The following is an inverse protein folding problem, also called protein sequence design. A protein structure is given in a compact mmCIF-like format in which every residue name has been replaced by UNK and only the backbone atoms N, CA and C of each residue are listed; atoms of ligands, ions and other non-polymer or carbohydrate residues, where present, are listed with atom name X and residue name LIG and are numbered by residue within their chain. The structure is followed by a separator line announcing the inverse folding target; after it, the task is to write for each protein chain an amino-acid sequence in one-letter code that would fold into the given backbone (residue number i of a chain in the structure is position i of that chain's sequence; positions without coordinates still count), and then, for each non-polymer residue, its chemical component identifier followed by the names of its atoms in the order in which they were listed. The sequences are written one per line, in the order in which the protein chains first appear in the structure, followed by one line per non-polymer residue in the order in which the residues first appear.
data_IF_448397657560
#
_entry.id   IF_448397657560
#
_cell.length_a   1.000
_cell.length_b   1.000
_cell.length_c   1.000
_cell.angle_alpha   90.00
_cell.angle_beta   90.00
_cell.angle_gamma   90.00
#
_symmetry.space_group_name_H-M   'P 1'
#
loop_
_entity.id
_entity.type
_entity.pdbx_description
1 polymer ?
#
# COMPACT_ATOMS: atom_id res chain seq x y z
N UNK A 1 10.57 14.52 5.85
CA UNK A 1 9.79 15.01 7.05
C UNK A 1 9.48 14.38 7.92
N UNK A 2 9.74 14.80 9.51
CA UNK A 2 9.52 13.91 10.66
C UNK A 2 8.60 13.66 11.11
N UNK A 3 8.34 12.50 11.66
CA UNK A 3 6.89 12.17 11.96
C UNK A 3 6.60 12.81 13.07
N UNK A 4 7.05 13.32 14.44
CA UNK A 4 6.61 14.02 15.59
C UNK A 4 5.99 14.84 15.23
N UNK A 5 4.80 15.06 16.17
CA UNK A 5 3.70 16.21 15.98
C UNK A 5 3.18 16.19 15.12
N UNK A 6 2.97 15.31 13.62
CA UNK A 6 2.28 14.94 12.59
C UNK A 6 0.76 14.38 12.58
N UNK A 7 0.18 14.86 12.08
CA UNK A 7 -1.20 14.17 11.64
C UNK A 7 -1.20 13.14 10.47
N UNK A 8 -1.12 12.12 11.15
CA UNK A 8 -1.56 10.97 9.88
C UNK A 8 -2.01 10.18 9.70
N UNK A 9 -2.64 9.68 8.39
CA UNK A 9 -4.38 8.94 8.22
C UNK A 9 -3.58 7.71 7.52
N UNK A 10 -4.50 6.79 7.86
CA UNK A 10 -3.42 4.79 7.19
C UNK A 10 -5.19 4.50 6.67
N UNK A 11 -4.92 4.78 5.42
CA UNK A 11 -6.26 3.25 4.90
C UNK A 11 -5.43 1.99 4.95
N UNK A 12 -7.00 1.21 5.50
CA UNK A 12 -6.60 -0.28 5.12
C UNK A 12 -5.72 -0.59 6.64
N UNK A 13 -6.31 0.39 7.89
CA UNK A 13 -5.78 0.33 9.03
C UNK A 13 -6.04 -1.23 10.20
N UNK A 14 -6.64 -1.55 9.73
CA UNK A 14 -6.97 -2.76 10.18
C UNK A 14 -6.47 -3.97 10.57
N UNK A 15 -5.51 -4.26 10.18
CA UNK A 15 -4.69 -5.38 9.82
C UNK A 15 -3.10 -5.29 9.09
N UNK A 16 -2.32 -5.67 9.19
CA UNK A 16 -0.77 -6.22 8.67
C UNK A 16 0.08 -4.84 8.66
N UNK A 17 0.39 -4.83 6.86
CA UNK A 17 0.96 -2.95 6.81
C UNK A 17 0.51 -2.00 7.49
N UNK A 18 -0.66 -1.58 7.10
CA UNK A 18 -1.78 -0.46 8.12
C UNK A 18 -1.44 -0.31 9.35
N UNK A 19 -1.68 -1.52 10.20
CA UNK A 19 -1.93 -1.67 11.34
C UNK A 19 -0.50 -1.43 12.15
N UNK A 20 0.44 -2.04 11.15
CA UNK A 20 1.74 -1.74 11.82
C UNK A 20 1.90 -0.45 11.60
N UNK A 21 1.87 0.08 10.33
CA UNK A 21 2.31 1.84 10.00
C UNK A 21 1.40 2.53 11.29
N UNK A 22 0.69 2.63 11.23
CA UNK A 22 -0.07 3.36 12.47
C UNK A 22 -0.03 3.30 13.93
N UNK A 23 0.50 2.10 14.53
CA UNK A 23 1.36 1.71 15.84
C UNK A 23 2.73 2.09 15.50
N UNK A 24 3.76 2.26 14.48
CA UNK A 24 4.74 3.03 14.41
C UNK A 24 4.57 4.42 14.53
N UNK A 25 3.83 5.12 13.81
CA UNK A 25 3.57 6.66 13.50
C UNK A 25 2.97 7.04 15.00
N UNK A 26 2.73 6.29 15.92
CA UNK A 26 2.23 6.23 17.09
C UNK A 26 3.66 6.52 17.94
N UNK A 27 4.07 5.51 17.98
CA UNK A 27 5.26 5.26 18.73
C UNK A 27 6.47 6.18 17.97
N UNK A 28 6.49 7.02 17.05
CA UNK A 28 7.37 8.28 16.29
C UNK A 28 6.52 9.51 16.86
N UNK A 29 5.49 9.39 17.41
CA UNK A 29 5.07 10.99 18.40
C UNK A 29 4.83 11.45 17.64
N UNK A 30 3.68 10.82 16.70
CA UNK A 30 2.26 11.61 15.87
C UNK A 30 1.80 12.53 16.68
N UNK A 31 1.10 13.40 16.10
CA UNK A 31 0.04 13.90 17.25
C UNK A 31 -1.08 13.55 17.32
N UNK A 32 -1.49 13.13 15.97
CA UNK A 32 -2.83 12.30 16.11
C UNK A 32 -2.60 11.12 14.65
N UNK A 33 -3.51 10.20 14.71
CA UNK A 33 -3.32 9.48 13.94
C UNK A 33 -4.99 8.60 13.48
N UNK A 34 -5.03 8.81 12.42
CA UNK A 34 -6.74 8.17 12.25
C UNK A 34 -6.17 7.46 11.28
N UNK A 35 -6.85 6.20 11.43
CA UNK A 35 -7.60 4.44 11.25
C UNK A 35 -8.64 4.34 10.57
N UNK A 36 -8.32 4.25 9.67
CA UNK A 36 -9.52 3.63 8.67
C UNK A 36 -9.61 2.51 7.53
N UNK A 37 -10.88 1.88 7.78
CA UNK A 37 -10.97 0.60 7.02
C UNK A 37 -12.20 0.31 6.68
N UNK A 38 -12.10 -0.64 5.99
CA UNK A 38 -13.88 -1.40 5.29
C UNK A 38 -14.42 -2.14 6.96
N UNK A 39 -13.49 -2.58 7.80
CA UNK A 39 -13.93 -3.44 8.88
C UNK A 39 -13.60 -2.19 10.18
N UNK A 40 -14.78 -1.64 10.28
CA UNK A 40 -14.60 -0.33 11.29
C UNK A 40 -14.28 -0.82 12.63
N UNK A 41 -15.10 -1.63 13.62
CA UNK A 41 -14.61 -2.62 14.54
C UNK A 41 -12.78 -2.60 14.63
N UNK A 42 -12.40 -3.10 13.56
CA UNK A 42 -11.28 -3.30 13.64
C UNK A 42 -9.89 -2.20 13.72
N UNK A 43 -10.51 -1.14 12.72
CA UNK A 43 -10.01 0.16 12.73
C UNK A 43 -10.31 1.32 13.81
N UNK A 44 -11.27 0.74 14.62
CA UNK A 44 -11.06 1.29 16.04
C UNK A 44 -10.58 1.32 17.28
N UNK A 45 -10.51 -0.25 17.14
CA UNK A 45 -9.55 -1.06 18.02
C UNK A 45 -7.73 -0.36 17.56
N UNK A 46 -7.21 -0.73 16.64
CA UNK A 46 -6.05 -0.47 16.22
C UNK A 46 -6.08 1.50 16.68
N UNK A 47 -6.72 2.09 16.15
CA UNK A 47 -7.18 4.14 16.76
C UNK A 47 -7.01 4.23 18.33
N UNK A 48 -8.09 3.08 18.74
CA UNK A 48 -7.82 3.18 20.44
C UNK A 48 -6.43 2.74 21.03
N UNK A 49 -5.42 1.60 20.82
CA UNK A 49 -4.65 1.73 21.04
C UNK A 49 -2.98 2.56 20.55
N UNK A 50 -3.24 3.46 19.49
CA UNK A 50 -2.48 4.93 19.59
C UNK A 50 -2.90 6.13 20.07
N UNK A 51 -4.41 5.78 20.59
CA UNK A 51 -4.97 7.16 21.31
C UNK A 51 -5.40 8.14 19.95
N UNK A 52 -6.05 7.29 18.50
CA UNK A 52 -5.96 8.21 17.50
C UNK A 52 -7.72 7.97 17.06
N UNK A 53 -8.20 8.68 15.98
CA UNK A 53 -9.60 7.93 15.78
C UNK A 53 -9.72 6.94 15.09
N UNK A 54 -10.48 6.18 14.82
CA UNK A 54 -10.73 4.92 13.74
C UNK A 54 -12.53 5.07 12.97
N UNK A 55 -12.53 5.12 11.75
CA UNK A 55 -13.93 5.22 11.33
C UNK A 55 -13.90 3.88 9.97
N UNK A 56 -14.94 3.95 9.94
CA UNK A 56 -14.96 3.31 8.09
C UNK A 56 -15.09 4.01 7.15
N UNK A 57 -14.45 3.35 6.17
CA UNK A 57 -14.05 3.91 5.01
C UNK A 57 -14.16 2.76 3.50
N UNK A 58 -14.68 2.87 2.46
CA UNK A 58 -14.55 1.96 1.59
C UNK A 58 -13.96 2.93 0.63
N UNK A 59 -12.15 2.82 0.56
CA UNK A 59 -11.57 3.33 -0.37
C UNK A 59 -11.91 3.83 -1.96
N UNK A 60 -12.71 3.38 -2.00
CA UNK A 60 -13.41 2.90 -3.48
C UNK A 60 -14.39 4.11 -3.84
N UNK A 61 -14.81 4.38 -2.78
CA UNK A 61 -15.49 5.82 -2.76
C UNK A 61 -15.21 7.27 -2.54
N UNK A 62 -15.66 8.08 -3.64
CA UNK A 62 -15.21 9.13 -3.37
C UNK A 62 -15.36 9.72 -2.00
N UNK A 63 -17.10 9.62 -1.45
CA UNK A 63 -17.26 9.95 -0.50
C UNK A 63 -17.16 9.76 1.00
N UNK A 64 -16.75 8.75 0.63
CA UNK A 64 -15.73 7.90 2.44
C UNK A 64 -14.55 9.15 2.48
N UNK A 65 -14.16 8.66 0.99
CA UNK A 65 -12.19 9.73 1.15
C UNK A 65 -12.33 10.63 1.70
N UNK A 66 -13.63 11.97 1.38
CA UNK A 66 -14.09 13.55 1.90
C UNK A 66 -14.18 13.20 3.21
N UNK A 67 -14.79 12.37 3.56
CA UNK A 67 -15.38 12.11 4.39
C UNK A 67 -14.35 12.17 5.64
N UNK A 68 -13.13 11.08 5.03
CA UNK A 68 -12.28 11.35 6.09
C UNK A 68 -11.30 12.10 6.59
N UNK A 69 -11.01 12.63 5.40
CA UNK A 69 -9.87 14.03 4.85
C UNK A 69 -10.88 15.01 6.05
N UNK A 70 -12.16 15.23 6.30
CA UNK A 70 -12.87 16.11 7.03
C UNK A 70 -12.55 16.13 8.40
N UNK A 71 -13.24 14.50 8.79
CA UNK A 71 -13.09 13.84 9.86
C UNK A 71 -11.48 14.21 10.65
N UNK A 72 -10.13 14.06 10.08
CA UNK A 72 -8.89 14.05 10.17
C UNK A 72 -8.75 15.82 10.42
N UNK A 73 -9.26 16.53 9.90
CA UNK A 73 -9.45 18.29 9.62
C UNK A 73 -9.85 18.89 10.84
N UNK A 74 -11.27 18.23 11.03
CA UNK A 74 -12.02 18.76 12.46
C UNK A 74 -11.10 18.51 13.47
N UNK A 75 -10.79 16.85 13.67
CA UNK A 75 -10.27 16.59 14.81
C UNK A 75 -8.81 17.13 15.36
N UNK A 76 -7.76 17.57 14.29
CA UNK A 76 -6.59 17.92 14.44
C UNK A 76 -6.15 18.80 13.72
N UNK A 77 -7.08 19.31 12.61
CA UNK A 77 -6.62 20.87 11.74
C UNK A 77 -5.57 20.74 10.79
N UNK A 78 -5.16 19.27 10.28
CA UNK A 78 -4.31 18.90 9.85
C UNK A 78 -4.50 17.61 9.40
N UNK A 79 -3.79 17.34 7.88
CA UNK A 79 -3.24 15.71 7.48
C UNK A 79 -1.72 16.57 7.10
N UNK A 80 -1.11 15.97 7.57
CA UNK A 80 0.37 15.81 7.56
C UNK A 80 1.08 15.27 6.60
N UNK A 81 0.39 13.73 7.16
CA UNK A 81 0.70 12.30 6.24
C UNK A 81 -0.29 11.64 5.78
N UNK A 82 -0.50 11.32 4.61
CA UNK A 82 -1.54 10.21 3.42
C UNK A 82 -1.15 8.90 3.70
N UNK A 83 -1.34 7.72 4.36
CA UNK A 83 -0.83 6.87 3.71
C UNK A 83 -1.93 5.80 2.65
N UNK A 84 -2.00 6.11 1.50
CA UNK A 84 -2.81 5.46 0.85
C UNK A 84 -2.45 3.82 0.85
N UNK A 85 -3.37 2.79 1.77
CA UNK A 85 -2.46 1.79 2.38
C UNK A 85 -3.12 0.70 1.82
N UNK A 86 -4.63 0.35 1.98
CA UNK A 86 -5.70 -0.48 1.75
C UNK A 86 -5.30 -0.77 0.33
N UNK A 87 -5.69 -2.28 0.04
CA UNK A 87 -5.35 -3.04 -0.81
C UNK A 87 -5.98 -4.20 -1.27
N UNK A 88 -6.57 -4.79 -2.23
CA UNK A 88 -6.65 -6.34 -2.11
C UNK A 88 -6.03 -7.04 -3.34
N UNK A 89 -6.04 -8.44 -3.18
CA UNK A 89 -5.43 -9.61 -3.90
C UNK A 89 -6.39 -10.46 -4.67
N UNK A 90 -6.68 -10.10 -5.97
CA UNK A 90 -7.56 -11.15 -6.94
C UNK A 90 -6.35 -12.22 -7.34
N UNK A 91 -6.71 -13.60 -7.27
CA UNK A 91 -6.09 -14.89 -7.75
C UNK A 91 -6.75 -15.17 -9.33
N UNK A 92 -7.46 -13.93 -10.09
CA UNK A 92 -7.65 -14.69 -11.72
C UNK A 92 -6.85 -14.17 -12.58
N UNK A 93 -6.84 -14.99 -13.38
CA UNK A 93 -6.19 -14.39 -15.19
C UNK A 93 -7.19 -14.16 -15.88
N UNK A 94 -7.56 -14.46 -16.99
CA UNK A 94 -8.13 -13.50 -17.76
C UNK A 94 -9.72 -14.56 -17.60
N UNK A 95 -9.94 -15.56 -16.37
CA UNK A 95 -10.73 -15.55 -16.19
C UNK A 95 -11.77 -14.91 -15.28
N UNK A 96 -11.06 -13.68 -14.39
CA UNK A 96 -11.84 -12.72 -13.53
C UNK A 96 -12.88 -12.30 -14.25
N UNK A 97 -13.98 -12.22 -13.58
CA UNK A 97 -15.07 -11.72 -14.32
C UNK A 97 -15.14 -10.01 -14.28
N UNK A 98 -15.46 -9.36 -15.12
CA UNK A 98 -15.51 -7.61 -15.32
C UNK A 98 -16.02 -6.75 -13.89
N UNK A 99 -16.43 -7.45 -12.98
CA UNK A 99 -17.02 -7.19 -11.71
C UNK A 99 -15.66 -7.42 -10.63
N UNK A 100 -14.38 -8.11 -11.10
CA UNK A 100 -13.51 -8.38 -10.26
C UNK A 100 -12.61 -7.80 -10.72
N UNK A 101 -12.04 -7.48 -11.84
CA UNK A 101 -11.17 -6.34 -12.54
C UNK A 101 -11.65 -5.12 -11.85
N UNK A 102 -12.82 -4.71 -12.04
CA UNK A 102 -13.34 -3.15 -11.85
C UNK A 102 -13.25 -3.05 -10.21
N UNK A 103 -13.85 -4.00 -9.32
CA UNK A 103 -13.39 -3.98 -7.77
C UNK A 103 -11.68 -3.72 -7.48
N UNK A 104 -10.75 -4.63 -8.14
CA UNK A 104 -9.35 -4.29 -8.05
C UNK A 104 -8.82 -3.16 -8.13
N UNK A 105 -9.50 -2.70 -9.40
CA UNK A 105 -9.13 -1.20 -10.23
C UNK A 105 -9.31 -0.18 -9.33
N UNK A 106 -10.69 -0.25 -8.47
CA UNK A 106 -11.16 0.57 -7.65
C UNK A 106 -10.45 0.70 -6.32
N UNK A 107 -9.70 -0.51 -5.33
CA UNK A 107 -9.56 -0.44 -4.35
C UNK A 107 -7.81 -0.55 -4.63
N UNK A 108 -7.14 -0.86 -5.36
CA UNK A 108 -5.37 -0.61 -5.80
C UNK A 108 -4.98 0.28 -6.39
N UNK A 109 -6.35 1.13 -7.26
CA UNK A 109 -5.44 1.99 -7.98
C UNK A 109 -6.29 3.13 -8.00
N UNK A 110 -7.76 3.42 -7.85
CA UNK A 110 -8.67 4.64 -8.09
C UNK A 110 -8.85 5.13 -6.60
N UNK A 111 -8.24 4.39 -5.46
CA UNK A 111 -8.42 4.67 -4.07
C UNK A 111 -6.98 5.80 -3.69
N UNK A 112 -6.09 5.47 -4.42
CA UNK A 112 -4.82 6.65 -4.71
C UNK A 112 -5.36 7.51 -5.43
N UNK A 113 -6.33 7.87 -6.58
CA UNK A 113 -7.01 8.82 -7.46
C UNK A 113 -7.38 9.98 -6.17
N UNK A 114 -8.27 9.02 -5.45
CA UNK A 114 -9.36 9.83 -4.85
C UNK A 114 -8.78 10.43 -3.69
N UNK A 115 -7.74 9.50 -2.79
CA UNK A 115 -7.11 10.10 -1.85
C UNK A 115 -6.34 11.32 -1.89
N UNK A 116 -5.22 11.56 -3.92
CA UNK A 116 -4.99 12.67 -3.92
C UNK A 116 -5.75 13.88 -3.92
N UNK A 117 -7.44 13.63 -4.91
CA UNK A 117 -8.12 14.36 -4.96
C UNK A 117 -8.79 15.04 -3.73
N UNK A 118 -8.57 14.32 -2.96
CA UNK A 118 -9.41 15.00 -0.98
C UNK A 118 -7.95 15.44 -0.35
N UNK A 119 -6.97 15.14 -0.47
CA UNK A 119 -6.02 15.74 0.66
C UNK A 119 -4.89 16.47 -0.07
N UNK A 120 -4.73 16.66 -1.52
CA UNK A 120 -4.06 17.49 -2.24
C UNK A 120 -3.86 19.21 -1.91
N UNK A 121 -5.76 18.91 -1.99
CA UNK A 121 -5.63 20.86 -1.92
C UNK A 121 -5.99 21.34 -0.73
N UNK A 122 -5.94 20.02 0.27
CA UNK A 122 -5.13 20.54 1.55
C UNK A 122 -4.52 20.84 1.62
N UNK A 123 -2.75 19.90 1.66
CA UNK A 123 -1.30 19.73 1.96
C UNK A 123 -0.55 21.12 1.04
N UNK A 124 -1.59 21.18 -0.19
CA UNK A 124 -1.53 22.64 -0.59
C UNK A 124 -1.36 23.86 0.03
N UNK A 125 -2.86 23.74 0.55
CA UNK A 125 -3.45 25.26 1.53
C UNK A 125 -2.44 25.09 2.83
N UNK A 126 -1.87 24.12 3.38
CA UNK A 126 -0.56 24.05 4.33
C UNK A 126 0.71 24.59 4.21
N UNK A 127 1.10 24.52 2.81
CA UNK A 127 2.21 24.78 1.77
C UNK A 127 3.24 23.51 2.15
N UNK A 128 2.68 22.27 2.74
CA UNK A 128 3.31 20.95 2.74
C UNK A 128 2.46 19.72 3.10
N UNK A 129 3.00 18.61 2.90
CA UNK A 129 2.44 17.22 2.69
C UNK A 129 3.16 15.96 2.40
N UNK A 130 2.44 15.25 2.79
CA UNK A 130 3.38 14.01 2.60
C UNK A 130 2.64 12.75 1.80
N UNK A 131 2.90 11.63 1.01
CA UNK A 131 1.81 11.04 0.79
C UNK A 131 2.69 9.55 0.30
N UNK A 132 1.70 8.69 0.64
CA UNK A 132 2.55 7.53 1.11
C UNK A 132 1.53 6.71 0.52
N UNK A 133 1.64 6.31 -1.13
CA UNK A 133 1.05 4.95 -2.13
C UNK A 133 1.73 3.83 -1.93
N UNK A 134 1.03 2.99 -0.81
CA UNK A 134 1.01 0.97 -1.06
C UNK A 134 0.51 0.77 -2.35
N UNK A 135 1.83 0.56 -2.99
CA UNK A 135 2.37 -0.41 -4.55
C UNK A 135 2.34 -1.75 -4.19
N UNK A 136 3.47 -2.00 -4.66
CA UNK A 136 3.89 -3.83 -4.42
C UNK A 136 5.20 -3.83 -5.16
N UNK A 137 6.00 -5.22 -5.09
CA UNK A 137 7.15 -5.36 -5.83
C UNK A 137 6.28 -6.05 -7.50
N UNK A 138 5.13 -6.56 -7.39
CA UNK A 138 4.16 -7.15 -8.46
C UNK A 138 4.13 -5.45 -9.53
N UNK A 139 4.26 -4.66 -8.97
CA UNK A 139 4.46 -3.12 -9.57
C UNK A 139 5.51 -2.70 -10.77
N UNK A 140 6.53 -3.12 -10.20
CA UNK A 140 7.60 -3.12 -10.75
C UNK A 140 8.18 -4.33 -11.56
N UNK A 141 7.72 -5.85 -11.30
CA UNK A 141 8.14 -7.21 -11.71
C UNK A 141 6.36 -7.44 -12.25
N UNK A 142 6.42 -8.36 -11.83
CA UNK A 142 4.86 -9.11 -11.88
C UNK A 142 3.90 -9.61 -10.75
N UNK A 143 2.84 -10.18 -10.68
CA UNK A 143 2.71 -11.73 -9.96
C UNK A 143 1.77 -12.26 -10.78
N UNK A 144 2.15 -13.18 -10.84
CA UNK A 144 2.03 -13.83 -12.20
C UNK A 144 0.94 -15.24 -11.80
N UNK A 145 0.23 -14.96 -11.41
CA UNK A 145 -1.22 -15.59 -11.14
C UNK A 145 -2.24 -14.50 -10.68
N UNK A 146 -2.25 -13.42 -10.93
CA UNK A 146 -2.91 -12.34 -10.96
C UNK A 146 -3.07 -11.28 -11.83
N UNK A 147 -3.47 -11.03 -13.00
CA UNK A 147 -3.33 -10.41 -14.20
C UNK A 147 -4.05 -9.14 -13.54
N UNK A 148 -5.74 -8.65 -12.71
CA UNK A 148 -6.10 -7.87 -11.99
C UNK A 148 -5.07 -7.26 -10.82
N UNK A 149 -4.41 -8.01 -10.14
CA UNK A 149 -3.21 -7.20 -9.04
C UNK A 149 -2.39 -6.85 -9.71
N UNK A 150 -1.63 -7.78 -10.78
CA UNK A 150 -0.57 -6.83 -11.59
C UNK A 150 -0.56 -5.63 -12.22
N UNK A 151 -1.56 -5.44 -12.75
CA UNK A 151 -2.18 -4.44 -13.53
C UNK A 151 -2.57 -3.01 -12.58
N UNK A 152 -3.25 -2.97 -11.85
CA UNK A 152 -3.33 -2.13 -10.87
C UNK A 152 -2.54 -1.67 -10.21
N UNK A 153 -1.36 -2.50 -9.64
CA UNK A 153 -0.37 -2.03 -9.15
C UNK A 153 0.44 -1.66 -9.86
N UNK A 154 1.10 -1.51 -11.12
CA UNK A 154 1.65 -0.70 -11.99
C UNK A 154 0.82 0.41 -12.27
N UNK A 155 -0.71 0.79 -12.35
CA UNK A 155 -1.19 2.02 -12.31
C UNK A 155 -1.14 2.48 -11.06
N UNK A 156 -0.95 2.32 -9.99
CA UNK A 156 -0.57 2.76 -8.60
C UNK A 156 1.03 3.47 -8.93
N UNK A 157 1.79 3.08 -9.14
CA UNK A 157 3.33 3.57 -9.18
C UNK A 157 3.02 4.35 -10.13
N UNK A 158 2.89 4.40 -11.56
CA UNK A 158 3.01 5.38 -12.28
C UNK A 158 2.17 6.44 -11.76
N UNK A 159 1.02 6.29 -11.32
CA UNK A 159 0.18 7.88 -10.59
C UNK A 159 1.31 8.12 -9.40
N UNK A 160 1.74 7.42 -8.50
CA UNK A 160 2.79 7.82 -7.43
C UNK A 160 3.78 8.62 -8.54
N UNK A 161 4.09 8.43 -9.29
CA UNK A 161 5.33 8.99 -10.06
C UNK A 161 4.95 10.36 -10.67
N UNK A 162 3.78 10.69 -11.08
CA UNK A 162 2.95 11.65 -11.86
C UNK A 162 2.93 12.39 -10.41
N UNK A 163 2.51 12.23 -9.44
CA UNK A 163 2.17 12.89 -8.57
C UNK A 163 3.71 13.53 -8.01
N UNK A 164 4.41 12.98 -8.20
CA UNK A 164 5.77 13.16 -7.42
C UNK A 164 5.93 14.62 -8.71
N UNK A 165 6.37 13.69 -9.53
CA UNK A 165 6.65 14.98 -10.98
C UNK A 165 6.19 16.47 -10.41
N UNK A 166 4.68 16.24 -10.35
CA UNK A 166 4.21 17.58 -10.68
C UNK A 166 3.77 18.25 -9.00
N UNK A 167 3.92 17.44 -8.10
CA UNK A 167 3.77 18.38 -6.49
C UNK A 167 4.82 18.72 -5.75
N UNK A 168 6.35 18.14 -5.92
CA UNK A 168 7.22 17.91 -5.32
C UNK A 168 7.83 19.35 -5.15
N UNK A 169 7.98 20.37 -5.97
CA UNK A 169 7.80 22.03 -5.99
C UNK A 169 7.08 22.54 -5.41
N UNK A 170 5.75 21.85 -5.55
CA UNK A 170 5.00 23.02 -4.30
C UNK A 170 4.79 22.36 -3.08
N UNK A 171 5.73 21.46 -2.69
CA UNK A 171 5.59 21.07 -1.14
C UNK A 171 5.20 19.93 -0.70
N UNK A 172 4.48 18.73 -1.93
CA UNK A 172 4.27 17.99 -1.25
C UNK A 172 4.99 16.85 -2.18
N UNK A 173 5.64 15.88 -0.64
CA UNK A 173 6.52 14.91 -1.04
C UNK A 173 5.67 13.46 -1.43
N UNK A 174 6.01 12.73 -2.22
CA UNK A 174 5.42 11.33 -2.48
C UNK A 174 6.47 9.89 -2.02
N UNK A 175 6.17 9.04 -1.73
CA UNK A 175 6.83 7.71 -1.48
C UNK A 175 5.82 6.60 -2.36
N UNK A 176 6.48 5.53 -2.98
CA UNK A 176 5.40 4.64 -3.13
C UNK A 176 6.43 3.36 -2.74
N UNK A 177 5.61 2.52 -1.76
CA UNK A 177 5.63 1.09 -1.01
C UNK A 177 5.68 0.33 -2.25
N UNK A 178 6.42 -0.57 -2.38
CA UNK A 178 6.70 -1.77 -3.00
C UNK A 178 7.31 -2.67 -2.61
N UNK A 179 6.66 -3.68 -1.68
CA UNK A 179 7.05 -4.78 -0.60
C UNK A 179 7.03 -6.15 -1.71
N UNK A 180 7.44 -6.95 -1.51
CA UNK A 180 7.18 -8.43 -1.99
C UNK A 180 5.90 -9.19 -1.22
N UNK A 181 6.78 -10.57 -0.35
CA UNK A 181 5.88 -11.36 0.57
C UNK A 181 6.36 -10.36 1.98
N UNK A 182 5.06 -9.95 2.61
CA UNK A 182 4.77 -9.47 4.01
C UNK A 182 4.08 -10.55 4.88
N UNK A 183 4.11 -10.84 5.94
CA UNK A 183 3.52 -11.74 6.85
C UNK A 183 2.16 -10.99 7.80
N UNK A 184 0.94 -10.89 6.66
CA UNK A 184 0.10 -10.53 6.76
C UNK A 184 -1.05 -11.18 6.66
N UNK A 185 -2.33 -11.07 6.93
CA UNK A 185 -3.81 -11.76 6.39
C UNK A 185 -3.70 -11.35 5.03
N UNK A 186 -3.66 -11.07 4.66
CA UNK A 186 -3.23 -11.35 2.69
C UNK A 186 -2.21 -12.10 2.11
N UNK A 187 -1.01 -12.40 2.80
CA UNK A 187 0.13 -13.41 2.27
C UNK A 187 -0.34 -14.83 3.70
N UNK A 188 -1.21 -14.57 4.36
CA UNK A 188 -0.92 -16.12 5.25
C UNK A 188 -2.04 -16.78 5.15
N UNK A 189 -3.48 -16.22 4.49
CA UNK A 189 -4.73 -16.69 5.02
C UNK A 189 -5.45 -16.06 6.25
N UNK A 190 -6.26 -16.44 7.02
CA UNK A 190 -7.08 -16.08 7.81
C UNK A 190 -6.18 -17.23 8.77
N UNK A 191 -5.80 -18.44 8.63
CA UNK A 191 -5.23 -18.98 9.49
C UNK A 191 -3.98 -18.43 9.67
N UNK A 192 -3.18 -18.48 9.05
CA UNK A 192 -1.42 -17.74 8.92
C UNK A 192 -0.61 -18.51 8.72
N UNK A 193 -1.76 -20.01 8.06
CA UNK A 193 -0.61 -21.10 7.72
C UNK A 193 -0.66 -21.14 6.42
N UNK A 194 -1.37 -20.13 5.05
CA UNK A 194 -1.28 -20.18 3.92
C UNK A 194 0.65 -20.15 3.32
N UNK A 195 1.13 -20.87 2.59
CA UNK A 195 1.98 -20.85 2.30
C UNK A 195 2.35 -20.61 0.54
N UNK A 196 2.99 -19.32 0.17
CA UNK A 196 2.95 -19.30 -1.18
C UNK A 196 4.45 -18.98 -1.79
N UNK A 197 4.85 -19.21 -2.52
CA UNK A 197 6.39 -19.24 -3.22
C UNK A 197 7.04 -17.89 -3.10
N UNK A 198 6.05 -16.64 -2.44
CA UNK A 198 6.44 -15.59 -1.18
C UNK A 198 6.48 -15.67 -0.05
N UNK A 199 6.02 -16.92 0.41
CA UNK A 199 6.73 -16.80 1.73
C UNK A 199 7.77 -16.86 2.75
N UNK A 200 8.95 -17.57 1.63
CA UNK A 200 10.18 -16.95 2.24
C UNK A 200 10.37 -16.07 1.57
N UNK A 201 11.53 -15.67 2.40
CA UNK A 201 12.16 -14.43 2.06
C UNK A 201 11.34 -13.71 2.77
N UNK A 202 9.72 -13.70 3.12
CA UNK A 202 9.19 -12.56 4.21
C UNK A 202 9.38 -12.15 5.01
N UNK A 203 9.47 -10.67 4.97
CA UNK A 203 9.41 -9.53 6.20
C UNK A 203 7.70 -9.40 7.24
N UNK A 204 8.63 -8.82 8.33
CA UNK A 204 7.62 -8.55 8.88
C UNK A 204 6.73 -7.00 8.62
N UNK A 205 5.25 -6.81 9.36
CA UNK A 205 4.69 -5.49 8.69
C UNK A 205 5.06 -4.86 9.68
N UNK A 206 6.12 -4.42 10.52
CA UNK A 206 6.86 -3.82 11.66
C UNK A 206 7.84 -3.49 10.72
N UNK A 207 8.57 -4.09 10.25
CA UNK A 207 9.63 -4.10 9.46
C UNK A 207 9.76 -3.36 8.26
N UNK A 208 8.97 -3.24 7.74
CA UNK A 208 8.04 -2.43 6.27
C UNK A 208 7.43 -1.29 7.14
N UNK A 209 7.03 -1.06 8.11
CA UNK A 209 6.38 0.25 8.74
C UNK A 209 7.73 0.69 9.06
N UNK A 210 8.98 0.23 9.78
CA UNK A 210 10.24 0.79 9.79
C UNK A 210 10.59 1.42 8.96
N UNK A 211 10.92 0.88 7.64
CA UNK A 211 11.50 1.10 6.26
C UNK A 211 10.86 2.39 5.47
N UNK A 212 9.06 2.56 6.09
CA UNK A 212 8.50 3.37 5.59
C UNK A 212 8.80 4.48 6.40
N UNK A 213 8.83 5.05 7.53
CA UNK A 213 9.45 6.15 8.56
C UNK A 213 10.99 6.38 8.18
N UNK A 214 11.76 5.26 7.78
CA UNK A 214 13.27 5.96 7.40
C UNK A 214 13.16 6.90 5.77
N UNK A 215 12.15 5.67 5.08
CA UNK A 215 11.97 6.84 3.62
C UNK A 215 11.21 8.42 4.03
N UNK A 216 10.01 8.33 4.89
CA UNK A 216 9.73 9.78 4.60
C UNK A 216 10.55 10.88 5.30
N UNK A 217 11.56 10.45 6.52
CA UNK A 217 12.60 11.34 6.83
C UNK A 217 13.88 11.77 5.57
N UNK A 218 14.10 10.50 5.36
CA UNK A 218 14.56 10.76 4.12
C UNK A 218 14.36 11.05 2.29
N UNK A 219 12.97 11.18 2.73
CA UNK A 219 12.11 12.37 1.11
C UNK A 219 12.29 11.13 0.19
N UNK A 220 12.80 10.00 0.69
CA UNK A 220 12.99 8.82 -0.63
C UNK A 220 11.33 8.30 -1.65
N UNK A 221 11.54 8.75 -2.81
CA UNK A 221 10.59 8.08 -3.78
C UNK A 221 10.42 6.17 -3.27
N UNK A 222 11.52 5.49 -3.95
CA UNK A 222 10.55 4.25 -3.66
C UNK A 222 11.43 3.77 -2.46
N UNK A 223 10.01 2.80 -2.40
CA UNK A 223 10.47 2.24 -0.65
C UNK A 223 10.60 0.29 -1.07
N UNK A 224 12.29 0.13 -0.88
CA UNK A 224 11.87 -0.80 -1.29
C UNK A 224 12.28 -2.21 0.40
N UNK A 225 11.31 -2.80 0.83
CA UNK A 225 11.61 -3.47 2.07
C UNK A 225 12.73 -4.81 1.53
N UNK A 226 12.35 -5.14 0.93
CA UNK A 226 13.09 -6.47 0.08
C UNK A 226 14.22 -5.55 -1.07
N UNK A 227 15.35 -5.77 -0.77
CA UNK A 227 16.41 -4.92 -1.80
C UNK A 227 16.44 -5.36 -2.82
N UNK A 228 16.20 -6.94 -3.16
CA UNK A 228 16.46 -7.97 -4.35
C UNK A 228 15.67 -7.33 -5.04
N UNK A 229 14.54 -6.70 -5.03
CA UNK A 229 13.75 -6.16 -5.59
C UNK A 229 14.18 -5.02 -7.05
N UNK A 230 15.08 -4.51 -6.32
CA UNK A 230 15.83 -3.49 -7.22
C UNK A 230 16.51 -3.94 -8.35
N UNK A 231 17.02 -5.29 -7.64
CA UNK A 231 18.01 -5.87 -8.85
C UNK A 231 17.29 -6.51 -9.66
N UNK A 232 16.14 -7.47 -9.16
CA UNK A 232 15.40 -8.07 -10.27
C UNK A 232 14.44 -7.26 -11.37
N UNK A 233 14.26 -5.70 -10.62
CA UNK A 233 13.73 -4.59 -11.96
C UNK A 233 14.82 -3.89 -12.84
N UNK A 234 16.39 -4.04 -12.35
CA UNK A 234 16.98 -3.79 -13.31
C UNK A 234 17.11 -4.99 -14.56
N UNK A 235 17.03 -5.92 -13.92
CA UNK A 235 17.63 -7.26 -14.88
C UNK A 235 15.86 -7.20 -16.23
N UNK A 236 14.66 -6.96 -15.57
CA UNK A 236 13.93 -6.60 -16.25
C UNK A 236 13.47 -5.78 -17.28
N UNK A 237 14.49 -4.75 -16.89
CA UNK A 237 14.62 -3.91 -18.04
C UNK A 237 15.70 -3.61 -18.89
N UNK A 238 17.06 -4.40 -18.53
CA UNK A 238 18.02 -4.85 -18.93
C UNK A 238 17.67 -5.75 -20.70
N UNK A 239 17.16 -6.70 -20.26
CA UNK A 239 16.58 -7.77 -20.84
C UNK A 239 15.20 -8.74 -20.70
N UNK A 240 14.21 -7.63 -21.88
CA UNK A 240 12.82 -7.91 -21.38
C UNK A 240 12.18 -9.46 -22.11
N UNK A 241 12.88 -10.37 -23.04
CA UNK A 241 12.83 -11.20 -23.70
C UNK A 241 13.36 -12.18 -22.72
N UNK A 242 14.47 -12.40 -22.24
CA UNK A 242 15.12 -13.41 -21.47
C UNK A 242 14.08 -13.37 -19.99
N UNK A 243 13.70 -11.65 -19.47
CA UNK A 243 13.13 -12.06 -18.70
C UNK A 243 11.72 -12.94 -18.13
N UNK A 244 11.09 -12.82 -19.51
CA UNK A 244 9.98 -13.00 -19.50
C UNK A 244 9.85 -14.59 -19.91
N UNK A 245 11.09 -15.07 -20.23
CA UNK A 245 11.49 -16.49 -20.28
C UNK A 245 11.45 -17.19 -18.55
N UNK A 246 11.98 -16.22 -17.97
CA UNK A 246 12.23 -16.25 -15.92
C UNK A 246 10.96 -16.76 -15.88
N UNK A 247 10.04 -15.64 -15.76
CA UNK A 247 8.52 -15.69 -15.75
C UNK A 247 8.03 -16.86 -16.26
N UNK A 248 7.82 -17.23 -17.40
CA UNK A 248 7.37 -18.71 -17.90
C UNK A 248 7.62 -19.42 -17.22
N UNK A 249 9.23 -19.66 -16.92
CA UNK A 249 9.73 -20.97 -15.70
C UNK A 249 9.37 -21.34 -14.46
N UNK A 250 8.93 -19.89 -13.60
CA UNK A 250 8.27 -19.32 -12.13
C UNK A 250 7.40 -20.10 -12.19
N UNK A 251 6.23 -19.71 -13.14
CA UNK A 251 5.01 -19.65 -13.63
C UNK A 251 4.91 -21.57 -13.66
N UNK A 252 5.80 -21.97 -14.04
CA UNK A 252 5.69 -23.68 -14.51
C UNK A 252 5.74 -24.26 -12.81
N UNK A 253 6.58 -23.56 -12.50
CA UNK A 253 7.15 -23.97 -11.14
C UNK A 253 6.37 -24.29 -10.19
N UNK A 254 5.14 -22.90 -10.23
CA UNK A 254 4.21 -22.41 -9.28
C UNK A 254 3.31 -23.25 -9.32
N UNK A 255 2.67 -23.64 -10.60
CA UNK A 255 1.61 -24.83 -10.87
C UNK A 255 2.04 -26.23 -10.56
N UNK A 256 2.99 -26.61 -10.79
CA UNK A 256 3.69 -27.86 -10.47
C UNK A 256 3.51 -27.73 -8.87
N UNK A 257 3.42 -27.21 -7.92
CA UNK A 257 3.48 -27.62 -6.57
C UNK A 257 2.46 -26.90 -5.98
N UNK A 258 1.55 -27.74 -5.94
CA UNK A 258 0.52 -26.69 -4.80
C UNK A 258 0.59 -26.45 -3.78
N UNK A 259 1.93 -26.18 -3.19
CA UNK A 259 2.29 -25.41 -2.30
C UNK A 259 2.70 -23.96 -2.03
N UNK A 260 3.21 -23.94 -3.38
CA UNK A 260 3.71 -22.58 -4.30
C UNK A 260 2.42 -21.64 -4.74
N UNK A 261 1.44 -22.49 -4.60
CA UNK A 261 0.19 -21.45 -5.02
C UNK A 261 -0.97 -20.51 -4.19
N UNK A 262 -0.39 -21.14 -2.98
CA UNK A 262 -1.19 -20.20 -1.73
C UNK A 262 -3.02 -20.41 -2.33
N UNK A 263 -3.12 -21.48 -2.53
CA UNK A 263 -4.60 -21.64 -2.39
C UNK A 263 -5.03 -22.40 -1.28
N UNK A 264 -6.11 -21.82 -0.17
CA UNK A 264 -6.80 -22.67 0.95
C UNK A 264 -7.41 -23.63 0.44
N UNK A 265 -6.29 -25.03 0.89
CA UNK A 265 -7.60 -26.23 0.79
C UNK A 265 -8.57 -26.28 1.78
#
# INVERSE_FOLDING_TARGET
MKIKDKVVVVTGAASGIGKALALRFAKEGARGVVCTDLNEADAKAVAAAVGGIGMHCDVGQESDMNALVVAALERYGAVDIFCSNAGIIGRHGLDASLKEWRRTMDVNFMAHVLAARAVVPVMLKQGAGYIVATASAAALLMQVDSATYTVSKHAAVAFAEWLSVNYAERGIRISCLCPQGVRTPMLLGSSGERKSFLSEGSVSAEDVASRVVEAIEAERFLILPHPEVAEYERRKTADRDRWLGGMRRLRAAIIADPKLRGDDN
#
